data_IF_593212444238
#
_entry.id   IF_593212444238
#
_cell.length_a   1.000
_cell.length_b   1.000
_cell.length_c   1.000
_cell.angle_alpha   90.00
_cell.angle_beta   90.00
_cell.angle_gamma   90.00
#
_symmetry.space_group_name_H-M   'P 1'
#
loop_
_entity.id
_entity.type
_entity.pdbx_description
1 polymer ?
#
# COMPACT_ATOMS: atom_id res chain seq x y z
N UNK A 1 -35.04 25.04 41.06
CA UNK A 1 -34.38 24.01 39.80
C UNK A 1 -34.22 22.60 39.82
N UNK A 2 -35.13 21.60 39.62
CA UNK A 2 -34.84 20.17 39.90
C UNK A 2 -33.89 19.66 38.47
N UNK A 3 -32.73 19.35 39.08
CA UNK A 3 -31.95 18.41 37.95
C UNK A 3 -32.45 17.10 37.75
N UNK A 4 -33.16 16.96 36.66
CA UNK A 4 -33.63 15.57 36.37
C UNK A 4 -32.00 14.84 36.04
N UNK A 5 -31.57 13.91 37.43
CA UNK A 5 -30.43 13.09 37.01
C UNK A 5 -31.14 11.64 36.08
N UNK A 6 -30.23 11.36 35.33
CA UNK A 6 -30.07 9.97 34.39
C UNK A 6 -30.86 8.52 35.67
N UNK A 7 -31.44 7.55 34.86
CA UNK A 7 -31.74 6.59 36.06
C UNK A 7 -30.17 6.19 36.05
N UNK A 8 -30.02 4.78 37.00
CA UNK A 8 -29.27 3.99 37.10
C UNK A 8 -29.05 2.96 36.03
N UNK A 9 -30.45 2.58 35.78
CA UNK A 9 -31.00 1.87 34.40
C UNK A 9 -30.86 2.25 33.58
N UNK A 10 -31.04 3.60 33.04
CA UNK A 10 -30.75 4.13 31.90
C UNK A 10 -29.18 3.58 31.13
N UNK A 11 -28.32 4.21 31.92
CA UNK A 11 -27.44 4.31 32.06
C UNK A 11 -26.60 2.51 31.22
N UNK A 12 -26.74 1.64 32.79
CA UNK A 12 -27.04 0.02 32.32
C UNK A 12 -27.35 -0.43 30.73
N UNK A 13 -28.29 0.04 30.68
CA UNK A 13 -29.14 -0.29 29.61
C UNK A 13 -28.29 0.17 28.19
N UNK A 14 -27.96 1.05 28.42
CA UNK A 14 -26.96 2.06 26.89
C UNK A 14 -26.12 1.19 27.21
N UNK A 15 -24.85 1.02 27.79
CA UNK A 15 -24.24 0.25 27.84
C UNK A 15 -23.95 -1.30 27.63
N UNK A 16 -25.21 -1.77 27.48
CA UNK A 16 -25.56 -2.81 27.26
C UNK A 16 -25.57 -3.20 25.74
N UNK A 17 -26.40 -2.11 25.11
CA UNK A 17 -26.50 -2.04 24.14
C UNK A 17 -25.24 -1.82 22.79
N UNK A 18 -24.54 -1.00 23.79
CA UNK A 18 -23.47 -0.40 23.03
C UNK A 18 -22.42 -1.84 22.56
N UNK A 19 -22.71 -2.94 23.96
CA UNK A 19 -21.73 -3.76 23.97
C UNK A 19 -21.94 -4.76 22.93
N UNK A 20 -23.22 -5.13 22.94
CA UNK A 20 -23.88 -5.80 22.00
C UNK A 20 -23.55 -5.31 20.39
N UNK A 21 -23.55 -3.78 19.80
CA UNK A 21 -23.10 -3.48 19.18
C UNK A 21 -21.78 -3.52 18.88
N UNK A 22 -20.66 -3.04 19.69
CA UNK A 22 -19.49 -3.71 19.56
C UNK A 22 -18.97 -4.90 19.14
N UNK A 23 -19.76 -6.09 20.16
CA UNK A 23 -19.14 -7.37 19.85
C UNK A 23 -19.65 -7.73 18.24
N UNK A 24 -20.73 -7.69 17.68
CA UNK A 24 -20.92 -7.42 16.43
C UNK A 24 -19.98 -6.80 15.14
N UNK A 25 -19.78 -5.32 15.70
CA UNK A 25 -19.05 -4.84 14.39
C UNK A 25 -17.41 -4.88 14.76
N UNK A 26 -16.80 -4.89 15.69
CA UNK A 26 -15.14 -5.02 15.98
C UNK A 26 -14.75 -6.51 14.69
N UNK A 27 -15.68 -7.67 14.42
CA UNK A 27 -14.22 -8.50 13.86
C UNK A 27 -14.77 -8.08 12.76
N UNK A 28 -15.95 -7.11 11.41
CA UNK A 28 -16.09 -6.91 10.52
C UNK A 28 -15.07 -5.61 10.20
N UNK A 29 -14.58 -4.78 10.90
CA UNK A 29 -14.46 -3.32 11.03
C UNK A 29 -12.79 -3.84 10.51
N UNK A 30 -12.26 -5.22 11.59
CA UNK A 30 -10.34 -5.85 11.20
C UNK A 30 -10.51 -6.13 10.09
N UNK A 31 -11.61 -6.94 8.92
CA UNK A 31 -11.65 -7.35 8.12
C UNK A 31 -12.16 -6.10 6.66
N UNK A 32 -12.36 -5.69 7.35
CA UNK A 32 -12.62 -4.27 6.30
C UNK A 32 -11.19 -3.85 6.23
N UNK A 33 -10.49 -3.34 6.99
CA UNK A 33 -9.24 -2.57 6.72
C UNK A 33 -8.17 -3.68 6.55
N UNK A 34 -8.55 -4.63 6.39
CA UNK A 34 -7.27 -5.91 5.72
C UNK A 34 -7.43 -5.82 4.29
N UNK A 35 -8.81 -5.84 3.72
CA UNK A 35 -9.27 -5.70 2.66
C UNK A 35 -8.92 -4.16 1.79
N UNK A 36 -8.73 -3.11 2.98
CA UNK A 36 -8.48 -1.89 2.54
C UNK A 36 -7.16 -1.96 2.12
N UNK A 37 -6.09 -2.67 3.04
CA UNK A 37 -4.43 -2.53 2.99
C UNK A 37 -4.66 -3.18 1.89
N UNK A 38 -4.88 -4.44 1.26
CA UNK A 38 -4.54 -5.07 0.15
C UNK A 38 -5.27 -4.32 -0.77
N UNK A 39 -6.17 -3.58 -1.53
CA UNK A 39 -6.33 -3.13 -2.42
C UNK A 39 -5.10 -2.10 -2.56
N UNK A 40 -4.86 -1.09 -1.30
CA UNK A 40 -4.04 -0.28 -1.50
C UNK A 40 -2.85 -0.62 -2.01
N UNK A 41 -2.35 -1.81 -1.71
CA UNK A 41 -1.41 -2.25 -1.93
C UNK A 41 -1.04 -2.80 -3.64
N UNK A 42 -2.43 -3.63 -4.15
CA UNK A 42 -2.74 -3.71 -5.12
C UNK A 42 -2.67 -2.24 -6.31
N UNK A 43 -3.34 -1.59 -5.75
CA UNK A 43 -2.94 -0.24 -6.31
C UNK A 43 -1.86 0.36 -7.19
N UNK A 44 -0.69 0.37 -6.21
CA UNK A 44 0.86 0.59 -5.87
C UNK A 44 1.46 -0.50 -6.95
N UNK A 45 1.41 -1.51 -7.02
CA UNK A 45 1.79 -2.54 -7.89
C UNK A 45 0.93 -2.40 -9.40
N UNK A 46 -0.19 -2.15 -9.50
CA UNK A 46 -0.45 -1.41 -10.83
C UNK A 46 0.11 -0.61 -11.46
N UNK A 47 0.50 1.03 -10.93
CA UNK A 47 0.83 1.83 -11.05
C UNK A 47 2.42 1.28 -11.45
N UNK A 48 3.11 0.83 -10.61
CA UNK A 48 4.40 0.10 -10.75
C UNK A 48 4.49 -0.77 -12.21
N UNK A 49 3.62 -1.68 -12.24
CA UNK A 49 3.64 -1.99 -13.80
C UNK A 49 3.47 -1.41 -14.98
N UNK A 50 2.81 -0.36 -14.39
CA UNK A 50 2.34 0.87 -15.80
C UNK A 50 3.50 1.41 -16.43
N UNK A 51 4.41 1.95 -14.83
CA UNK A 51 5.63 2.34 -15.70
C UNK A 51 6.13 1.87 -16.35
N UNK A 52 6.77 0.34 -15.54
CA UNK A 52 7.36 -0.48 -16.51
C UNK A 52 7.14 -0.41 -17.97
N UNK A 53 5.54 -0.67 -17.93
CA UNK A 53 5.21 -0.86 -19.63
C UNK A 53 5.38 0.09 -20.59
N UNK A 54 5.63 1.61 -19.90
CA UNK A 54 5.77 2.99 -20.60
C UNK A 54 7.01 3.32 -20.84
N UNK A 55 8.08 2.62 -19.87
CA UNK A 55 9.42 2.51 -20.15
C UNK A 55 9.80 1.65 -21.56
N UNK A 56 9.48 0.48 -21.68
CA UNK A 56 9.25 -0.37 -22.72
C UNK A 56 8.88 0.20 -23.98
N UNK A 57 7.85 1.05 -23.72
CA UNK A 57 7.20 1.83 -25.39
C UNK A 57 8.31 2.28 -25.37
N UNK A 58 9.00 3.84 -24.05
CA UNK A 58 9.47 4.60 -24.95
C UNK A 58 11.21 4.43 -25.56
N UNK A 59 12.09 3.35 -24.90
CA UNK A 59 12.89 3.17 -25.03
C UNK A 59 13.16 1.33 -25.59
N UNK A 60 11.94 1.05 -26.04
CA UNK A 60 12.01 -0.82 -26.70
C UNK A 60 12.78 -1.44 -25.70
N UNK A 61 13.39 -1.44 -24.40
CA UNK A 61 13.79 -1.93 -23.30
C UNK A 61 13.25 -1.62 -21.86
N UNK A 62 13.37 -2.99 -21.13
CA UNK A 62 12.48 -2.83 -19.66
C UNK A 62 13.87 -2.64 -18.76
N UNK A 63 13.52 -1.46 -17.85
CA UNK A 63 14.58 -1.17 -17.25
C UNK A 63 15.50 -2.57 -16.16
N UNK A 64 16.46 -2.19 -16.25
CA UNK A 64 17.74 -2.95 -15.32
C UNK A 64 17.54 -3.33 -13.83
N UNK A 65 16.93 -2.21 -13.40
CA UNK A 65 16.47 -2.00 -11.83
C UNK A 65 15.37 -0.87 -11.82
N UNK A 66 14.37 -1.18 -11.10
CA UNK A 66 13.70 0.35 -10.12
C UNK A 66 14.27 1.00 -10.00
N UNK A 67 15.43 1.07 -9.02
CA UNK A 67 15.94 1.71 -8.46
C UNK A 67 16.19 3.50 -8.90
N UNK A 68 16.19 4.31 -8.32
CA UNK A 68 16.24 5.51 -8.38
C UNK A 68 16.04 6.73 -7.22
N UNK A 69 17.04 7.63 -7.21
CA UNK A 69 16.64 9.01 -6.18
C UNK A 69 15.58 10.11 -6.43
N UNK A 70 14.98 10.40 -5.33
CA UNK A 70 14.03 11.84 -5.40
C UNK A 70 14.49 13.11 -6.52
N UNK A 71 13.28 13.02 -6.96
CA UNK A 71 13.46 14.04 -8.61
C UNK A 71 12.56 15.48 -7.91
N UNK A 72 13.51 16.91 -8.18
CA UNK A 72 13.02 17.89 -8.21
C UNK A 72 13.31 17.94 -9.93
N UNK A 73 12.36 18.49 -10.78
CA UNK A 73 12.78 19.04 -12.36
C UNK A 73 12.84 18.32 -13.50
N UNK A 74 12.65 17.94 -14.34
CA UNK A 74 12.03 17.21 -15.20
C UNK A 74 12.52 16.08 -16.12
N UNK A 75 12.22 15.20 -16.28
CA UNK A 75 12.98 14.16 -16.60
C UNK A 75 13.46 14.02 -18.01
N UNK A 76 14.25 13.35 -18.19
CA UNK A 76 15.26 12.88 -19.99
C UNK A 76 15.51 12.11 -20.12
N UNK A 77 16.33 11.44 -21.41
CA UNK A 77 16.94 10.23 -20.93
C UNK A 77 18.20 10.02 -20.57
N UNK A 78 18.65 11.09 -20.35
CA UNK A 78 20.04 10.76 -19.50
C UNK A 78 19.67 10.20 -18.12
N UNK A 79 18.06 11.31 -17.84
CA UNK A 79 17.34 10.94 -16.51
C UNK A 79 16.65 9.96 -16.09
N UNK A 80 16.12 9.17 -16.59
CA UNK A 80 14.93 7.96 -16.24
C UNK A 80 14.26 8.19 -15.56
N UNK A 81 13.06 8.26 -15.39
CA UNK A 81 11.61 8.34 -14.46
C UNK A 81 11.34 7.60 -13.56
N UNK A 82 12.55 6.59 -13.26
CA UNK A 82 12.09 5.55 -12.11
C UNK A 82 12.65 5.76 -10.50
N UNK A 83 13.37 6.94 -10.51
CA UNK A 83 13.69 6.95 -9.20
C UNK A 83 12.15 7.36 -8.25
N UNK A 84 10.95 7.80 -9.33
CA UNK A 84 9.96 7.66 -8.85
C UNK A 84 9.28 6.60 -8.93
N UNK A 85 9.48 5.93 -9.19
CA UNK A 85 8.22 4.37 -8.64
C UNK A 85 8.29 4.59 -7.18
N UNK A 86 9.18 4.75 -6.37
CA UNK A 86 8.81 5.12 -4.92
C UNK A 86 8.55 6.31 -5.23
N UNK A 87 8.90 8.21 -5.47
CA UNK A 87 8.78 8.94 -5.54
C UNK A 87 7.31 9.61 -6.08
N UNK A 88 6.92 8.88 -7.17
CA UNK A 88 6.28 9.87 -8.03
C UNK A 88 4.94 9.01 -8.32
N UNK A 89 4.91 7.58 -8.05
CA UNK A 89 3.65 6.90 -7.29
C UNK A 89 2.78 7.78 -6.00
N UNK A 90 3.04 8.31 -4.80
CA UNK A 90 3.35 8.74 -4.18
C UNK A 90 3.91 8.10 -2.69
N UNK A 91 4.57 7.21 -2.90
CA UNK A 91 5.33 6.46 -2.04
C UNK A 91 6.11 6.85 -1.44
N UNK A 92 6.11 8.48 -0.92
CA UNK A 92 7.19 8.32 0.20
C UNK A 92 6.32 7.99 1.60
N UNK A 93 7.47 6.66 1.98
CA UNK A 93 7.27 6.09 3.37
C UNK A 93 5.88 5.22 3.42
N UNK A 94 5.30 4.62 2.30
CA UNK A 94 4.19 3.67 2.28
C UNK A 94 4.61 2.33 2.57
N UNK A 95 5.28 2.28 3.42
CA UNK A 95 5.57 0.83 3.69
C UNK A 95 6.95 0.24 2.48
N UNK A 96 6.95 0.25 1.47
CA UNK A 96 7.68 0.40 0.36
C UNK A 96 9.14 0.10 0.83
N UNK A 97 9.94 -0.65 0.13
CA UNK A 97 11.27 -0.74 0.25
C UNK A 97 12.12 -1.90 -0.28
N UNK A 98 13.79 -1.68 -1.00
CA UNK A 98 14.25 -2.02 -1.84
C UNK A 98 15.32 -2.86 -0.71
N UNK A 99 15.73 -4.37 -0.79
CA UNK A 99 16.42 -5.04 -0.67
C UNK A 99 17.95 -5.16 -1.01
N UNK A 100 18.67 -4.68 -0.26
CA UNK A 100 19.73 -3.72 -1.00
C UNK A 100 20.44 -4.69 -2.38
N UNK A 101 20.77 -5.69 -2.31
CA UNK A 101 21.46 -6.35 -3.81
C UNK A 101 20.78 -6.94 -4.59
N UNK A 102 19.04 -7.22 -4.31
CA UNK A 102 18.05 -7.96 -5.22
C UNK A 102 17.24 -7.03 -6.21
N UNK A 103 16.42 -8.04 -7.46
CA UNK A 103 15.65 -6.69 -7.84
C UNK A 103 14.25 -7.30 -7.22
N UNK A 104 14.11 -7.21 -5.94
CA UNK A 104 13.80 -7.00 -4.38
C UNK A 104 12.80 -6.35 -3.86
N UNK A 105 11.92 -5.92 -3.82
CA UNK A 105 10.70 -5.15 -3.28
C UNK A 105 9.65 -5.46 -2.32
N UNK A 106 9.55 -4.77 -0.72
CA UNK A 106 9.36 -5.26 -0.40
C UNK A 106 8.47 -4.49 0.38
N UNK A 107 6.65 -4.65 0.87
CA UNK A 107 5.75 -3.52 1.59
C UNK A 107 5.33 -3.95 2.66
N UNK A 108 5.52 -3.17 3.31
CA UNK A 108 5.25 -3.48 4.99
C UNK A 108 3.54 -2.72 4.92
N UNK A 109 2.83 -3.37 5.58
CA UNK A 109 1.55 -3.48 5.84
C UNK A 109 0.82 -4.01 6.90
N UNK A 110 0.06 -4.85 6.87
CA UNK A 110 -0.76 -5.43 7.57
C UNK A 110 0.02 -7.06 7.81
N UNK A 111 -0.01 -6.96 6.46
CA UNK A 111 1.44 -8.57 6.25
C UNK A 111 2.60 -7.30 5.82
N UNK A 112 3.55 -8.46 5.73
CA UNK A 112 5.28 -7.81 4.73
C UNK A 112 4.95 -8.98 3.29
N UNK A 113 4.68 -7.84 2.38
CA UNK A 113 4.45 -8.63 0.93
C UNK A 113 5.82 -8.66 0.19
N UNK A 114 6.22 -9.75 -0.25
CA UNK A 114 7.74 -9.46 -1.37
C UNK A 114 7.65 -9.57 -2.63
N UNK A 115 8.17 -8.80 -3.61
CA UNK A 115 7.92 -8.48 -5.40
C UNK A 115 9.38 -8.61 -5.51
N UNK A 116 8.81 -9.55 -6.54
CA UNK A 116 10.43 -9.25 -7.59
C UNK A 116 10.19 -8.59 -9.00
N UNK A 117 11.53 -8.12 -9.48
CA UNK A 117 10.95 -7.50 -10.66
C UNK A 117 11.92 -8.44 -11.29
N UNK A 118 11.54 -8.77 -12.70
CA UNK A 118 12.32 -9.34 -13.71
C UNK A 118 12.41 -8.55 -14.99
N UNK A 119 14.13 -7.93 -15.11
CA UNK A 119 14.46 -6.85 -16.53
C UNK A 119 14.18 -7.77 -17.74
N UNK A 120 14.22 -9.15 -17.55
CA UNK A 120 14.15 -9.51 -18.94
C UNK A 120 12.65 -9.57 -19.31
N UNK A 121 11.48 -9.57 -18.45
CA UNK A 121 10.22 -9.77 -19.51
C UNK A 121 9.48 -8.55 -18.67
N UNK A 122 10.10 -7.66 -18.06
CA UNK A 122 9.64 -6.63 -16.95
C UNK A 122 8.55 -6.75 -15.85
N UNK A 123 8.48 -8.35 -16.14
CA UNK A 123 7.34 -8.96 -15.10
C UNK A 123 7.89 -7.89 -13.03
N UNK A 124 7.08 -8.03 -12.47
CA UNK A 124 6.67 -7.34 -11.17
C UNK A 124 5.70 -8.50 -10.70
N UNK A 125 6.20 -9.17 -10.16
CA UNK A 125 5.34 -10.16 -9.08
C UNK A 125 5.67 -10.39 -7.82
N UNK A 126 4.57 -10.34 -7.32
CA UNK A 126 4.87 -11.30 -5.34
C UNK A 126 5.59 -12.26 -5.68
N UNK A 127 6.57 -12.67 -4.95
CA UNK A 127 7.19 -13.81 -4.56
C UNK A 127 6.68 -14.20 -3.00
N UNK A 128 6.35 -14.01 -2.24
CA UNK A 128 6.34 -14.13 -0.90
C UNK A 128 5.21 -13.79 -0.37
N UNK A 129 4.35 -14.04 0.67
CA UNK A 129 3.13 -13.22 1.35
C UNK A 129 2.40 -12.18 1.12
N UNK A 130 1.87 -12.64 -0.51
CA UNK A 130 0.91 -12.07 -1.42
C UNK A 130 -0.39 -11.65 -0.57
N UNK A 131 -0.94 -10.48 -0.69
CA UNK A 131 -2.20 -9.85 -0.22
C UNK A 131 -3.25 -10.69 -0.52
#
# INVERSE_FOLDING_TARGET
MSKKGFTLIELVMVIIILGLLAAVAVPQFFDLSNQANTAAEQGVVGGIRSGITTYFAQNRAFPATLDGVAVSTPCDTTTPCFGTVLGQGGISSGGWSKLATTVTYQHVGSNTSTYTYAPGTGAFTCTATCP
#
